data_IF_642354481186
#
_entry.id   IF_642354481186
#
_cell.length_a   1.000
_cell.length_b   1.000
_cell.length_c   1.000
_cell.angle_alpha   90.00
_cell.angle_beta   90.00
_cell.angle_gamma   90.00
#
_symmetry.space_group_name_H-M   'P 1'
#
loop_
_entity.id
_entity.type
_entity.pdbx_description
1 polymer ?
#
# COMPACT_ATOMS: atom_id res chain seq x y z
N UNK A 1 11.15 27.30 28.29
CA UNK A 1 10.43 26.30 27.38
C UNK A 1 9.37 25.80 28.41
N UNK A 2 7.90 26.18 27.38
CA UNK A 2 6.85 25.98 28.25
C UNK A 2 6.84 24.56 28.27
N UNK A 3 6.88 23.95 29.55
CA UNK A 3 6.65 22.15 30.60
C UNK A 3 5.02 22.34 29.89
N UNK A 4 4.93 21.24 29.13
CA UNK A 4 3.69 20.48 28.67
C UNK A 4 3.20 19.91 29.72
N UNK A 5 2.42 20.61 30.66
CA UNK A 5 1.18 19.86 31.30
C UNK A 5 0.77 18.93 30.46
N UNK A 6 0.63 18.03 31.26
CA UNK A 6 0.60 16.60 30.69
C UNK A 6 -0.76 16.03 31.47
N UNK A 7 -2.02 16.63 31.20
CA UNK A 7 -3.63 16.88 30.90
C UNK A 7 -3.96 15.66 30.89
N UNK A 8 -4.12 14.79 32.27
CA UNK A 8 -4.94 13.67 32.48
C UNK A 8 -5.87 13.86 33.03
N UNK A 9 -7.19 13.66 32.30
CA UNK A 9 -8.96 14.22 32.48
C UNK A 9 -9.38 13.12 33.33
N UNK A 10 -9.82 13.12 34.16
CA UNK A 10 -10.64 12.10 35.30
C UNK A 10 -11.94 11.56 35.15
N UNK A 11 -11.68 10.48 34.29
CA UNK A 11 -13.37 9.33 34.08
C UNK A 11 -13.93 8.78 35.01
N UNK A 12 -15.20 9.12 35.02
CA UNK A 12 -16.16 8.39 35.80
C UNK A 12 -17.30 7.75 35.68
N UNK A 13 -17.65 6.78 35.94
CA UNK A 13 -18.57 6.01 35.30
C UNK A 13 -19.72 5.25 35.70
N UNK A 14 -20.33 4.73 35.81
CA UNK A 14 -21.37 3.44 36.28
C UNK A 14 -21.65 2.35 35.57
N UNK A 15 -20.79 1.18 35.68
CA UNK A 15 -21.12 -0.59 35.28
C UNK A 15 -21.79 -0.62 35.53
N UNK A 16 -22.83 -1.35 35.07
CA UNK A 16 -23.49 -2.27 35.01
C UNK A 16 -23.44 -3.68 34.52
N UNK A 17 -23.14 -5.01 34.97
CA UNK A 17 -22.49 -6.27 34.46
C UNK A 17 -23.31 -6.98 33.46
N UNK A 18 -24.63 -6.29 33.62
CA UNK A 18 -25.90 -6.77 32.86
C UNK A 18 -25.86 -6.64 31.53
N UNK A 19 -25.05 -4.91 31.57
CA UNK A 19 -25.36 -4.00 30.05
C UNK A 19 -24.19 -3.65 30.00
N UNK A 20 -22.87 -4.60 29.49
CA UNK A 20 -21.09 -3.85 29.62
C UNK A 20 -21.10 -3.31 28.28
N UNK A 21 -21.61 -3.59 27.50
CA UNK A 21 -21.99 -2.76 25.86
C UNK A 21 -21.78 -1.25 26.24
N UNK A 22 -23.12 -0.97 26.92
CA UNK A 22 -23.63 0.66 27.27
C UNK A 22 -22.59 1.22 27.93
N UNK A 23 -21.68 0.72 28.59
CA UNK A 23 -20.67 1.16 29.43
C UNK A 23 -19.54 0.99 28.58
N UNK A 24 -19.28 0.70 27.76
CA UNK A 24 -18.11 0.71 26.89
C UNK A 24 -18.22 1.66 25.78
N UNK A 25 -19.64 1.71 25.21
CA UNK A 25 -20.10 3.12 24.32
C UNK A 25 -19.81 4.24 25.10
N UNK A 26 -20.22 4.56 26.23
CA UNK A 26 -19.74 5.85 27.16
C UNK A 26 -18.54 6.03 26.99
N UNK A 27 -17.50 5.18 27.34
CA UNK A 27 -15.98 4.71 27.05
C UNK A 27 -15.67 5.70 26.21
N UNK A 28 -15.93 4.79 24.77
CA UNK A 28 -15.73 5.35 23.56
C UNK A 28 -16.20 6.89 23.11
N UNK A 29 -17.23 7.01 23.66
CA UNK A 29 -18.04 8.43 23.35
C UNK A 29 -17.14 9.42 24.38
N UNK A 30 -16.36 9.24 25.28
CA UNK A 30 -15.70 9.91 25.92
C UNK A 30 -14.05 10.45 24.99
N UNK A 31 -13.74 8.97 24.77
CA UNK A 31 -11.93 8.70 24.34
C UNK A 31 -12.75 9.77 22.77
N UNK A 32 -13.50 9.43 22.26
CA UNK A 32 -14.16 10.36 21.10
C UNK A 32 -13.82 11.47 20.65
N UNK A 33 -14.39 12.46 21.80
CA UNK A 33 -14.45 13.57 21.87
C UNK A 33 -13.07 14.18 22.58
N UNK A 34 -12.61 13.45 23.76
CA UNK A 34 -11.09 13.85 24.51
C UNK A 34 -9.92 13.25 23.61
N UNK A 35 -10.04 12.75 22.40
CA UNK A 35 -8.96 12.13 21.88
C UNK A 35 -9.25 11.99 20.41
N UNK A 36 -7.90 12.07 19.49
CA UNK A 36 -8.32 12.33 18.22
C UNK A 36 -8.17 10.45 18.06
N UNK A 37 -8.14 9.77 18.71
CA UNK A 37 -7.82 7.68 18.14
C UNK A 37 -8.56 7.69 17.73
N UNK A 38 -9.89 7.46 17.51
CA UNK A 38 -10.85 7.09 16.61
C UNK A 38 -11.00 7.12 15.65
N UNK A 39 -10.07 8.81 15.19
CA UNK A 39 -10.42 9.49 14.07
C UNK A 39 -8.90 8.60 12.94
N UNK A 40 -8.00 7.94 13.47
CA UNK A 40 -7.17 6.63 13.01
C UNK A 40 -7.70 5.42 12.35
N UNK A 41 -7.30 5.40 11.14
CA UNK A 41 -7.39 3.90 10.38
C UNK A 41 -7.04 2.71 10.95
N UNK A 42 -6.19 3.04 12.90
CA UNK A 42 -5.77 2.01 13.16
C UNK A 42 -6.35 1.69 13.99
N UNK A 43 -7.32 2.48 14.68
CA UNK A 43 -8.06 2.29 15.79
C UNK A 43 -8.77 1.31 16.08
N UNK A 44 -9.05 0.35 15.11
CA UNK A 44 -10.55 -0.72 15.26
C UNK A 44 -9.42 -1.87 15.44
N UNK A 45 -7.76 -2.11 14.78
CA UNK A 45 -6.92 -3.00 15.26
C UNK A 45 -6.83 -2.65 16.49
N UNK A 46 -6.28 -1.92 16.64
CA UNK A 46 -5.19 -1.19 18.30
C UNK A 46 -6.25 -1.89 19.07
N UNK A 47 -7.78 -1.46 19.00
CA UNK A 47 -8.89 -2.11 19.87
C UNK A 47 -8.65 -3.12 19.99
N UNK A 48 -9.18 -4.16 18.90
CA UNK A 48 -9.24 -5.58 18.56
C UNK A 48 -7.74 -6.31 18.92
N UNK A 49 -6.54 -5.72 18.75
CA UNK A 49 -5.81 -6.14 19.29
C UNK A 49 -5.47 -6.52 21.16
N UNK A 50 -5.85 -5.43 21.58
CA UNK A 50 -6.25 -5.13 23.08
C UNK A 50 -7.77 -5.67 23.74
N UNK A 51 -8.10 -6.07 23.21
CA UNK A 51 -9.53 -6.94 23.19
C UNK A 51 -9.46 -8.63 23.70
N UNK A 52 -8.25 -8.84 22.17
CA UNK A 52 -7.85 -10.17 22.27
C UNK A 52 -6.73 -10.19 23.40
N UNK A 53 -5.76 -9.70 23.68
CA UNK A 53 -4.69 -9.67 24.97
C UNK A 53 -5.60 -9.69 26.55
N UNK A 54 -6.37 -8.86 26.51
CA UNK A 54 -7.34 -8.83 27.58
C UNK A 54 -7.90 -10.29 27.68
N UNK A 55 -8.56 -10.63 26.53
CA UNK A 55 -9.22 -12.04 26.61
C UNK A 55 -7.97 -13.15 27.00
N UNK A 56 -7.09 -13.22 26.35
CA UNK A 56 -6.16 -14.06 26.62
C UNK A 56 -4.92 -14.09 27.89
N UNK A 57 -5.29 -12.91 28.51
CA UNK A 57 -4.84 -12.22 30.42
C UNK A 57 -6.22 -13.04 30.81
N UNK A 58 -7.53 -12.89 30.78
CA UNK A 58 -8.25 -13.47 31.62
C UNK A 58 -8.43 -15.22 31.52
N UNK A 59 -8.14 -15.78 30.26
CA UNK A 59 -8.34 -17.03 30.13
C UNK A 59 -6.64 -17.19 30.99
N UNK A 60 -5.74 -16.92 31.32
CA UNK A 60 -4.21 -17.59 32.13
C UNK A 60 -4.98 -16.97 33.53
N UNK A 61 -5.40 -16.12 34.09
CA UNK A 61 -6.10 -15.97 34.97
C UNK A 61 -7.30 -16.88 35.78
N UNK A 62 -8.33 -17.68 34.78
CA UNK A 62 -8.96 -18.42 35.26
C UNK A 62 -8.32 -19.63 35.15
N UNK A 63 -7.19 -20.18 34.86
CA UNK A 63 -6.73 -21.36 34.93
C UNK A 63 -5.98 -21.12 36.60
N UNK A 64 -5.19 -20.02 36.77
CA UNK A 64 -4.21 -20.25 38.03
C UNK A 64 -5.53 -19.78 39.04
N UNK A 65 -6.57 -19.76 38.75
CA UNK A 65 -7.76 -19.49 40.18
C UNK A 65 -8.59 -19.95 40.24
N UNK A 66 -8.34 -21.50 39.56
CA UNK A 66 -9.37 -22.49 39.53
C UNK A 66 -10.02 -23.96 40.74
N UNK A 67 -9.81 -22.10 41.88
CA UNK A 67 -10.41 -22.86 42.84
C UNK A 67 -11.07 -21.69 44.06
N UNK A 68 -12.37 -21.02 44.19
CA UNK A 68 -12.88 -20.03 44.54
C UNK A 68 -14.66 -20.00 44.12
N UNK A 69 -15.21 -20.76 44.14
CA UNK A 69 -16.85 -20.34 44.45
C UNK A 69 -16.76 -19.87 45.36
N UNK A 70 -17.61 -18.61 44.99
CA UNK A 70 -17.77 -17.86 46.49
C UNK A 70 -19.19 -16.80 45.63
N UNK A 71 -20.75 -17.20 46.08
CA UNK A 71 -21.26 -16.29 45.21
C UNK A 71 -21.98 -15.40 46.08
N UNK A 72 -21.03 -14.61 46.04
CA UNK A 72 -21.52 -13.07 46.67
C UNK A 72 -21.73 -12.09 46.31
N UNK A 73 -23.40 -11.87 46.40
CA UNK A 73 -24.09 -10.97 45.69
C UNK A 73 -23.59 -9.57 45.48
N UNK A 74 -23.87 -9.28 44.27
CA UNK A 74 -23.01 -8.40 43.15
C UNK A 74 -23.99 -7.15 43.50
N UNK A 75 -23.50 -5.85 44.04
CA UNK A 75 -23.67 -4.55 43.32
C UNK A 75 -24.37 -4.52 42.02
N UNK A 76 -25.44 -4.47 41.54
CA UNK A 76 -25.74 -3.81 40.52
C UNK A 76 -25.49 -3.07 39.51
N UNK A 77 -24.40 -2.09 39.74
CA UNK A 77 -23.59 -1.21 39.57
C UNK A 77 -22.49 -0.83 40.50
N UNK A 78 -21.49 -1.12 39.75
CA UNK A 78 -20.26 -0.47 39.96
C UNK A 78 -19.51 0.80 39.61
N UNK A 79 -18.78 1.69 40.44
CA UNK A 79 -18.13 2.87 39.85
C UNK A 79 -17.03 2.51 39.53
N UNK A 80 -16.43 2.91 38.15
CA UNK A 80 -15.10 2.99 37.44
C UNK A 80 -14.98 4.34 37.40
N UNK A 81 -13.79 4.70 37.95
CA UNK A 81 -13.05 5.47 38.29
C UNK A 81 -11.08 5.47 37.27
N UNK A 82 -10.83 6.28 36.53
CA UNK A 82 -9.44 6.02 35.72
C UNK A 82 -9.28 7.33 35.53
N UNK A 83 -8.06 7.82 35.24
CA UNK A 83 -7.67 8.61 34.77
C UNK A 83 -7.03 8.38 33.22
N UNK A 84 -7.02 9.78 32.46
CA UNK A 84 -7.44 9.49 30.92
C UNK A 84 -6.34 10.44 30.48
N UNK A 85 -5.61 9.80 29.91
CA UNK A 85 -4.43 10.35 28.88
C UNK A 85 -4.38 10.71 27.68
N UNK A 86 -5.00 11.50 27.53
CA UNK A 86 -5.07 11.53 25.42
C UNK A 86 -4.23 10.83 25.22
N UNK A 87 -2.22 11.15 25.53
CA UNK A 87 -1.48 10.54 24.75
C UNK A 87 -1.55 9.20 24.50
N UNK A 88 -2.01 8.94 25.51
CA UNK A 88 -2.17 6.97 25.59
C UNK A 88 -3.54 6.59 25.59
N UNK A 89 -4.51 6.69 25.03
CA UNK A 89 -5.81 6.26 25.33
C UNK A 89 -6.18 4.36 24.84
N UNK A 90 -4.76 3.46 24.64
CA UNK A 90 -4.88 2.65 24.57
C UNK A 90 -4.78 2.12 26.07
N UNK A 91 -3.61 2.69 27.00
CA UNK A 91 -3.66 2.36 28.46
C UNK A 91 -4.28 2.32 29.11
N UNK A 92 -5.29 3.63 28.61
CA UNK A 92 -6.72 3.72 29.34
C UNK A 92 -7.76 2.61 29.39
N UNK A 93 -7.97 1.88 27.67
CA UNK A 93 -8.81 1.12 27.19
C UNK A 93 -8.50 -0.05 27.82
N UNK A 94 -7.21 -0.50 27.95
CA UNK A 94 -6.75 -1.93 28.75
C UNK A 94 -7.19 -2.05 29.65
N UNK A 95 -7.15 -0.78 30.92
CA UNK A 95 -7.71 -0.82 32.35
C UNK A 95 -8.78 -0.99 32.36
N UNK A 96 -9.71 -0.63 31.45
CA UNK A 96 -10.87 -0.41 31.10
C UNK A 96 -11.59 -2.11 30.47
N UNK A 97 -10.95 -2.90 29.65
CA UNK A 97 -11.26 -4.10 29.19
C UNK A 97 -10.71 -5.17 30.69
N UNK A 98 -9.78 -4.78 31.54
CA UNK A 98 -9.35 -5.62 32.25
C UNK A 98 -10.70 -5.95 33.72
N UNK A 99 -11.14 -4.08 33.93
CA UNK A 99 -12.37 -4.20 34.88
C UNK A 99 -13.75 -4.67 34.11
N UNK A 100 -13.68 -4.38 33.27
CA UNK A 100 -14.98 -5.34 32.63
C UNK A 100 -15.02 -6.96 32.60
N UNK A 101 -13.65 -7.42 32.14
CA UNK A 101 -12.99 -8.96 32.02
C UNK A 101 -13.06 -9.26 33.52
N UNK A 102 -12.78 -8.28 34.65
CA UNK A 102 -12.77 -8.79 36.59
C UNK A 102 -14.07 -8.89 36.40
N UNK A 103 -15.31 -7.83 36.39
CA UNK A 103 -16.78 -7.40 36.60
C UNK A 103 -17.39 -8.50 35.99
N UNK A 104 -17.37 -8.80 35.01
CA UNK A 104 -18.36 -8.94 33.81
C UNK A 104 -17.96 -10.10 33.22
N UNK A 105 -18.58 -11.37 32.69
CA UNK A 105 -18.37 -12.48 31.55
C UNK A 105 -18.65 -11.87 30.10
N UNK A 106 -18.51 -10.94 29.99
CA UNK A 106 -19.09 -10.63 28.54
C UNK A 106 -17.64 -10.99 28.28
N UNK A 107 -16.51 -10.93 27.97
CA UNK A 107 -15.05 -10.51 27.08
C UNK A 107 -14.99 -12.53 26.81
N UNK A 108 -15.76 -13.58 27.86
CA UNK A 108 -15.62 -14.81 27.56
C UNK A 108 -16.60 -15.16 26.50
N UNK A 109 -17.73 -14.63 26.28
CA UNK A 109 -18.24 -14.52 25.13
C UNK A 109 -17.76 -14.40 23.50
N UNK A 110 -17.71 -15.57 22.47
CA UNK A 110 -17.32 -15.18 21.72
C UNK A 110 -17.97 -13.87 20.69
N UNK A 111 -18.84 -14.08 20.59
CA UNK A 111 -19.48 -11.93 20.21
C UNK A 111 -18.91 -10.99 20.73
N UNK A 112 -17.71 -11.18 21.67
CA UNK A 112 -17.58 -9.92 22.17
C UNK A 112 -16.86 -9.02 21.47
N UNK A 113 -15.38 -9.83 20.90
CA UNK A 113 -14.65 -9.21 20.10
C UNK A 113 -15.52 -8.11 18.64
N UNK A 114 -16.63 -9.04 18.04
CA UNK A 114 -17.44 -8.38 17.38
C UNK A 114 -18.56 -7.18 17.92
N UNK A 115 -18.94 -7.48 19.12
CA UNK A 115 -19.84 -6.23 19.55
C UNK A 115 -18.84 -4.75 19.89
N UNK A 116 -17.51 -4.97 20.32
CA UNK A 116 -17.09 -3.85 20.13
C UNK A 116 -16.75 -3.42 18.96
N UNK A 117 -16.38 -3.80 18.18
CA UNK A 117 -15.79 -3.08 17.04
C UNK A 117 -17.20 -2.69 16.43
N UNK A 118 -18.70 -3.57 16.53
CA UNK A 118 -19.49 -2.66 16.04
C UNK A 118 -19.87 -1.10 16.64
N UNK A 119 -19.39 -1.12 18.14
CA UNK A 119 -19.47 -0.26 19.09
C UNK A 119 -18.69 0.83 18.87
N UNK A 120 -17.45 0.47 18.49
CA UNK A 120 -16.43 1.09 17.76
C UNK A 120 -16.70 2.49 16.56
N UNK A 121 -16.90 1.11 15.59
CA UNK A 121 -17.63 2.02 14.38
C UNK A 121 -18.72 3.02 14.48
N UNK A 122 -19.85 2.25 15.67
CA UNK A 122 -20.76 3.39 15.83
C UNK A 122 -20.64 4.69 16.11
N UNK A 123 -19.56 4.34 16.91
CA UNK A 123 -18.87 5.87 17.66
C UNK A 123 -18.11 6.74 16.86
N UNK A 124 -17.15 6.19 16.00
CA UNK A 124 -16.50 6.39 15.19
C UNK A 124 -17.42 7.52 13.70
N UNK A 125 -19.08 6.51 13.28
CA UNK A 125 -19.66 7.43 12.95
C UNK A 125 -20.44 8.22 13.51
N UNK A 126 -20.70 8.64 14.48
CA UNK A 126 -21.10 9.41 15.44
C UNK A 126 -20.43 10.90 15.41
N UNK A 127 -18.99 10.49 16.11
CA UNK A 127 -18.23 11.73 16.10
C UNK A 127 -17.99 12.57 14.11
N UNK A 128 -18.25 11.60 13.41
CA UNK A 128 -18.22 12.01 11.95
C UNK A 128 -19.25 12.94 11.79
N UNK A 129 -20.95 12.78 11.77
CA UNK A 129 -21.70 13.10 11.76
C UNK A 129 -22.10 14.72 12.87
N UNK A 130 -21.30 14.21 13.96
CA UNK A 130 -20.83 16.05 15.00
C UNK A 130 -20.32 16.88 14.40
N UNK A 131 -18.63 16.61 13.73
CA UNK A 131 -17.96 16.92 12.98
C UNK A 131 -18.61 17.92 11.73
N UNK A 132 -19.62 17.09 11.15
CA UNK A 132 -20.16 17.64 9.99
C UNK A 132 -21.29 18.64 10.67
N UNK A 133 -22.02 18.25 11.61
CA UNK A 133 -22.97 18.78 12.07
C UNK A 133 -22.40 20.21 12.34
N UNK A 134 -21.41 20.13 13.10
CA UNK A 134 -20.23 21.49 13.76
C UNK A 134 -19.94 22.28 12.65
N UNK A 135 -19.80 21.30 11.19
CA UNK A 135 -18.99 22.55 10.21
C UNK A 135 -20.14 23.25 9.63
N UNK A 136 -21.34 22.18 9.55
CA UNK A 136 -22.51 23.01 8.79
C UNK A 136 -23.07 24.70 9.55
N UNK A 137 -23.00 24.01 11.27
CA UNK A 137 -23.22 25.18 11.91
C UNK A 137 -22.50 26.65 11.95
N UNK A 138 -20.89 26.03 12.06
CA UNK A 138 -19.89 27.03 11.61
C UNK A 138 -20.55 28.08 10.45
N UNK A 139 -20.64 26.84 9.14
CA UNK A 139 -20.75 27.62 7.95
C UNK A 139 -21.80 28.26 7.47
N UNK A 140 -22.75 28.21 8.54
CA UNK A 140 -24.44 29.04 8.55
C UNK A 140 -24.19 30.05 9.71
N UNK A 141 -23.30 30.36 10.33
CA UNK A 141 -22.33 31.13 11.28
C UNK A 141 -21.33 32.37 10.44
N UNK A 142 -20.95 31.45 9.94
CA UNK A 142 -20.18 31.70 8.96
C UNK A 142 -20.75 32.85 7.73
N UNK A 143 -21.91 32.28 7.46
CA UNK A 143 -22.71 33.22 5.98
C UNK A 143 -23.71 34.05 6.84
N UNK A 144 -23.77 33.88 8.24
CA UNK A 144 -24.91 34.97 8.86
C UNK A 144 -23.51 36.23 9.21
N UNK A 145 -22.48 36.24 9.70
CA UNK A 145 -21.72 37.33 10.02
C UNK A 145 -20.05 37.37 9.16
N UNK A 146 -20.63 36.52 8.13
CA UNK A 146 -18.68 36.80 7.05
C UNK A 146 -19.56 37.52 5.77
N UNK A 147 -18.76 38.68 5.33
CA UNK A 147 -18.52 40.13 4.36
C UNK A 147 -18.88 38.89 3.64
N UNK A 148 -20.09 39.03 2.78
CA UNK A 148 -20.75 38.54 1.39
C UNK A 148 -19.41 39.06 0.54
N UNK A 149 -18.64 38.55 0.11
CA UNK A 149 -17.66 39.19 -1.39
C UNK A 149 -18.49 38.48 -1.98
N UNK A 150 -18.69 39.89 -2.96
CA UNK A 150 -19.86 40.11 -4.07
C UNK A 150 -19.33 39.42 -5.32
N UNK A 151 -19.14 38.02 -5.36
CA UNK A 151 -18.32 37.53 -6.65
C UNK A 151 -19.06 38.45 -7.73
N UNK A 152 -18.19 38.81 -9.19
CA UNK A 152 -18.77 39.49 -10.07
C UNK A 152 -19.61 39.05 -10.99
N UNK A 153 -20.95 39.29 -11.21
CA UNK A 153 -22.03 39.02 -11.90
C UNK A 153 -21.27 38.83 -13.10
N UNK A 154 -21.46 37.19 -13.72
CA UNK A 154 -21.75 36.63 -14.61
C UNK A 154 -22.77 36.59 -14.78
N UNK A 155 -23.46 37.46 -16.06
CA UNK A 155 -23.94 37.51 -17.06
C UNK A 155 -24.25 36.65 -16.92
N UNK A 156 -25.69 35.45 -16.53
CA UNK A 156 -26.71 34.66 -17.14
C UNK A 156 -27.60 35.52 -18.15
N UNK A 157 -27.03 35.06 -19.46
CA UNK A 157 -27.39 34.51 -20.36
C UNK A 157 -29.04 34.13 -20.22
N UNK A 158 -30.21 35.07 -19.58
CA UNK A 158 -31.62 34.27 -20.00
C UNK A 158 -31.59 34.12 -21.39
N UNK A 159 -31.75 32.82 -21.64
CA UNK A 159 -32.45 32.04 -22.79
C UNK A 159 -34.01 31.54 -22.08
N UNK A 160 -34.98 32.19 -22.44
CA UNK A 160 -36.45 31.91 -22.44
C UNK A 160 -36.17 30.83 -21.99
N UNK A 161 -37.18 30.19 -20.39
CA UNK A 161 -37.77 28.79 -20.66
C UNK A 161 -39.42 29.44 -20.25
N UNK A 162 -40.24 29.25 -21.30
CA UNK A 162 -41.53 29.79 -20.49
C UNK A 162 -42.03 29.56 -19.41
N UNK A 163 -42.69 30.11 -18.56
CA UNK A 163 -43.06 29.77 -17.28
C UNK A 163 -44.03 28.87 -17.51
N UNK A 164 -43.80 28.11 -17.12
CA UNK A 164 -45.28 26.76 -17.18
C UNK A 164 -46.37 27.25 -16.65
N UNK A 165 -47.25 28.33 -18.10
CA UNK A 165 -48.28 28.32 -17.31
C UNK A 165 -49.31 27.25 -16.65
N UNK A 166 -50.04 28.05 -15.55
CA UNK A 166 -50.84 26.79 -14.42
C UNK A 166 -52.12 27.07 -15.61
N UNK A 167 -52.35 25.37 -15.85
CA UNK A 167 -54.16 25.08 -16.39
C UNK A 167 -54.60 26.26 -15.97
N UNK A 168 -55.29 26.89 -16.45
CA UNK A 168 -56.62 28.02 -16.36
C UNK A 168 -57.44 26.80 -17.17
N UNK A 169 -58.24 25.67 -16.29
CA UNK A 169 -58.86 25.01 -16.61
C UNK A 169 -60.44 25.52 -16.49
N UNK A 170 -60.61 26.67 -15.82
CA UNK A 170 -61.78 27.71 -15.65
C UNK A 170 -61.88 29.12 -16.38
N UNK A 171 -60.72 28.75 -17.31
CA UNK A 171 -61.01 30.18 -18.44
C UNK A 171 -62.40 30.35 -19.30
N UNK A 172 -63.27 30.64 -19.11
CA UNK A 172 -64.47 31.09 -19.72
C UNK A 172 -64.03 31.64 -20.49
N UNK A 173 -64.15 31.05 -22.49
CA UNK A 173 -64.07 31.29 -23.47
C UNK A 173 -64.72 31.00 -24.52
N UNK A 174 -65.22 31.23 -24.79
CA UNK A 174 -66.86 31.18 -25.47
C UNK A 174 -67.05 30.77 -26.55
N UNK A 175 -66.42 29.82 -26.73
CA UNK A 175 -65.90 29.39 -27.94
C UNK A 175 -66.59 27.58 -28.08
N UNK A 176 -67.54 27.45 -27.35
CA UNK A 176 -68.21 26.02 -27.24
C UNK A 176 -68.74 25.35 -28.11
N UNK A 177 -68.65 26.15 -29.99
CA UNK A 177 -69.90 25.87 -30.71
C UNK A 177 -69.33 25.75 -32.12
N UNK A 178 -67.71 25.92 -32.09
CA UNK A 178 -66.78 25.70 -33.46
C UNK A 178 -66.45 24.38 -33.69
N UNK A 179 -67.25 23.40 -33.91
CA UNK A 179 -67.42 21.71 -34.45
C UNK A 179 -65.92 21.86 -35.28
N UNK A 180 -65.80 22.70 -36.51
CA UNK A 180 -63.76 22.84 -37.08
C UNK A 180 -62.68 22.57 -35.79
N UNK A 181 -62.92 23.56 -34.85
CA UNK A 181 -61.75 23.62 -33.78
C UNK A 181 -61.91 22.31 -33.39
N UNK A 182 -62.93 21.43 -32.89
CA UNK A 182 -63.24 20.71 -32.06
C UNK A 182 -62.43 19.34 -33.04
N UNK A 183 -62.93 19.40 -34.19
CA UNK A 183 -62.40 18.68 -34.85
C UNK A 183 -60.71 18.46 -35.59
N UNK A 184 -60.23 19.93 -35.50
CA UNK A 184 -58.34 20.10 -35.39
C UNK A 184 -58.05 19.63 -34.55
N UNK A 185 -58.82 19.40 -32.92
CA UNK A 185 -57.79 19.22 -31.77
C UNK A 185 -58.12 17.53 -31.87
N UNK A 186 -59.12 17.10 -32.13
CA UNK A 186 -59.12 15.63 -32.32
C UNK A 186 -58.23 14.96 -33.10
N UNK A 187 -58.14 15.59 -34.29
CA UNK A 187 -57.10 15.51 -35.24
C UNK A 187 -55.80 15.87 -34.98
N UNK A 188 -55.01 16.12 -34.42
CA UNK A 188 -54.24 16.83 -33.51
C UNK A 188 -53.58 16.04 -32.38
N UNK A 189 -54.79 15.20 -31.83
CA UNK A 189 -54.48 13.85 -30.89
C UNK A 189 -54.78 13.00 -31.17
N UNK A 190 -55.19 12.67 -31.83
CA UNK A 190 -54.77 11.00 -33.05
C UNK A 190 -53.77 11.39 -33.54
N UNK A 191 -53.35 12.51 -34.18
CA UNK A 191 -51.54 12.35 -35.07
C UNK A 191 -50.74 12.41 -33.93
N UNK A 192 -50.63 12.98 -32.36
CA UNK A 192 -49.94 12.73 -31.55
C UNK A 192 -49.82 11.29 -30.99
N UNK A 193 -50.97 10.68 -30.67
CA UNK A 193 -51.29 9.39 -30.17
C UNK A 193 -50.47 8.44 -31.24
N UNK A 194 -50.44 8.65 -32.47
CA UNK A 194 -49.84 7.83 -33.02
C UNK A 194 -48.17 8.14 -33.60
N UNK A 195 -47.97 9.44 -33.52
CA UNK A 195 -46.25 9.22 -33.21
C UNK A 195 -45.90 8.64 -31.74
N UNK A 196 -46.46 8.70 -30.85
CA UNK A 196 -46.40 8.27 -29.49
C UNK A 196 -46.15 6.25 -29.43
N UNK A 197 -47.13 6.00 -30.41
CA UNK A 197 -47.36 4.61 -30.44
C UNK A 197 -46.36 3.83 -31.66
N UNK A 198 -46.17 5.00 -32.38
CA UNK A 198 -44.67 4.68 -32.88
C UNK A 198 -43.19 5.14 -32.38
N UNK A 199 -43.36 5.51 -31.60
CA UNK A 199 -41.63 5.57 -30.66
C UNK A 199 -41.90 4.29 -30.12
N UNK A 200 -43.15 4.04 -29.48
CA UNK A 200 -43.62 3.15 -28.75
C UNK A 200 -43.10 1.87 -29.37
N UNK A 201 -43.43 1.63 -30.30
CA UNK A 201 -43.03 0.43 -31.29
C UNK A 201 -41.85 0.36 -31.51
N UNK A 202 -41.28 1.16 -31.91
CA UNK A 202 -39.31 1.39 -32.34
C UNK A 202 -38.83 1.22 -31.14
N UNK A 203 -39.07 2.01 -30.24
CA UNK A 203 -38.12 1.14 -28.96
C UNK A 203 -38.45 -0.19 -28.54
N UNK A 204 -39.38 -1.26 -28.36
CA UNK A 204 -39.80 -2.36 -28.84
C UNK A 204 -38.97 -3.76 -29.25
N UNK A 205 -38.89 -2.52 -30.65
CA UNK A 205 -38.16 -3.47 -31.54
C UNK A 205 -36.47 -3.49 -31.77
N UNK A 206 -36.17 -2.09 -30.82
CA UNK A 206 -34.82 -2.22 -30.72
C UNK A 206 -34.51 -2.94 -29.47
N UNK A 207 -35.00 -2.55 -28.41
CA UNK A 207 -35.05 -3.26 -27.17
C UNK A 207 -36.40 -3.72 -26.65
N UNK A 208 -36.72 -5.16 -26.26
CA UNK A 208 -38.25 -5.56 -25.83
C UNK A 208 -38.11 -5.39 -24.33
N UNK A 209 -37.02 -4.82 -23.61
CA UNK A 209 -36.27 -4.64 -22.13
C UNK A 209 -36.46 -2.84 -22.05
N UNK A 210 -36.69 -2.18 -23.14
CA UNK A 210 -36.22 -0.69 -23.27
C UNK A 210 -37.60 -0.08 -22.10
N UNK A 211 -38.76 -0.80 -21.87
CA UNK A 211 -39.71 -0.47 -20.71
C UNK A 211 -39.46 -0.51 -19.37
N UNK A 212 -38.44 -2.14 -19.22
CA UNK A 212 -38.12 -2.96 -18.29
C UNK A 212 -36.97 -2.15 -17.15
N UNK A 213 -37.96 -0.54 -16.48
CA UNK A 213 -36.93 0.65 -16.17
C UNK A 213 -36.49 -0.10 -14.69
N UNK A 214 -37.45 -1.28 -13.58
CA UNK A 214 -36.98 -1.64 -12.46
C UNK A 214 -35.71 -2.79 -12.78
N UNK A 215 -35.56 -3.91 -14.03
CA UNK A 215 -34.69 -4.43 -14.01
C UNK A 215 -33.14 -4.36 -14.01
N UNK A 216 -32.94 -2.86 -14.89
CA UNK A 216 -31.77 -2.31 -14.87
C UNK A 216 -31.16 -1.21 -13.58
N UNK A 217 -32.08 -1.06 -12.95
CA UNK A 217 -31.95 0.32 -11.69
C UNK A 217 -30.81 -0.38 -11.02
N UNK A 218 -30.59 -1.24 -11.16
CA UNK A 218 -29.62 -2.02 -10.13
C UNK A 218 -28.09 -1.96 -10.77
N UNK A 219 -27.94 -2.30 -11.92
CA UNK A 219 -27.44 -2.25 -12.73
C UNK A 219 -26.58 -0.67 -13.42
N UNK A 220 -27.29 0.43 -13.51
CA UNK A 220 -27.21 1.42 -13.47
C UNK A 220 -26.68 2.40 -12.12
N UNK A 221 -27.52 2.06 -10.96
CA UNK A 221 -26.92 2.60 -9.54
C UNK A 221 -25.31 1.74 -9.71
N UNK A 222 -25.31 0.50 -9.79
CA UNK A 222 -23.45 0.17 -9.87
C UNK A 222 -22.99 0.96 -10.62
N UNK A 223 -23.09 1.11 -11.74
CA UNK A 223 -22.19 1.64 -13.05
C UNK A 223 -22.50 3.48 -12.56
N UNK A 224 -23.31 4.03 -11.63
CA UNK A 224 -22.68 5.31 -11.57
C UNK A 224 -22.02 5.26 -10.04
N UNK A 225 -21.63 4.28 -9.58
CA UNK A 225 -21.03 4.25 -8.39
C UNK A 225 -19.31 4.40 -8.55
N UNK A 226 -19.22 3.27 -9.83
CA UNK A 226 -17.82 3.48 -10.15
C UNK A 226 -16.58 4.26 -10.66
N UNK A 227 -17.49 4.95 -11.02
CA UNK A 227 -16.54 6.49 -11.20
C UNK A 227 -15.90 7.10 -10.49
N UNK A 228 -16.89 7.16 -8.97
CA UNK A 228 -16.38 7.46 -7.77
C UNK A 228 -15.49 6.64 -6.68
N UNK A 229 -15.15 5.44 -7.70
CA UNK A 229 -14.62 4.82 -6.82
C UNK A 229 -13.57 4.61 -7.04
N UNK A 230 -13.08 4.62 -8.60
CA UNK A 230 -11.77 5.41 -9.48
C UNK A 230 -11.58 6.79 -8.96
N UNK A 231 -12.13 7.75 -9.13
CA UNK A 231 -12.06 9.37 -8.27
C UNK A 231 -11.53 9.40 -7.09
N UNK A 232 -11.24 8.19 -6.36
CA UNK A 232 -11.14 7.83 -4.88
C UNK A 232 -9.84 7.32 -5.01
N UNK A 233 -9.66 6.53 -5.55
CA UNK A 233 -8.15 6.09 -6.26
C UNK A 233 -6.92 6.92 -6.44
N UNK A 234 -7.19 8.01 -7.57
CA UNK A 234 -6.57 8.70 -7.70
C UNK A 234 -6.55 9.67 -7.03
N UNK A 235 -7.58 9.91 -6.07
CA UNK A 235 -6.83 11.13 -4.85
C UNK A 235 -5.70 10.89 -3.72
N UNK A 236 -5.13 9.65 -4.46
CA UNK A 236 -4.20 9.55 -3.05
C UNK A 236 -3.79 11.05 -3.26
N UNK A 237 -3.02 10.88 -2.36
CA UNK A 237 -2.16 12.09 -1.84
C UNK A 237 -0.66 12.07 -2.40
N UNK A 238 -0.11 13.18 -3.40
CA UNK A 238 1.08 12.92 -4.18
C UNK A 238 1.94 12.54 -3.57
N UNK A 239 2.47 13.10 -2.42
CA UNK A 239 3.52 12.30 -1.61
C UNK A 239 3.51 11.42 -0.98
N UNK A 240 2.76 11.39 -0.28
CA UNK A 240 2.28 10.34 1.09
C UNK A 240 3.32 8.71 0.69
N UNK A 241 3.30 8.45 -0.27
CA UNK A 241 3.32 7.08 -0.96
C UNK A 241 5.05 6.94 -1.03
N UNK A 242 5.23 8.59 -1.88
CA UNK A 242 6.85 8.61 -2.13
C UNK A 242 7.60 8.35 -0.57
N UNK A 243 7.26 9.67 0.77
CA UNK A 243 7.63 9.30 2.36
C UNK A 243 7.22 8.11 2.56
N UNK A 244 6.46 7.07 2.92
CA UNK A 244 6.11 5.81 2.95
C UNK A 244 7.72 4.92 2.37
N UNK A 245 7.47 4.31 1.05
CA UNK A 245 8.61 4.34 0.08
C UNK A 245 9.89 4.56 1.15
N UNK A 246 10.07 5.73 1.14
CA UNK A 246 11.29 6.46 1.97
C UNK A 246 12.00 5.98 3.05
N UNK A 247 10.33 6.06 3.80
CA UNK A 247 10.76 5.40 5.44
C UNK A 247 11.10 4.35 5.30
N UNK A 248 10.26 3.41 4.79
CA UNK A 248 10.55 1.48 4.56
C UNK A 248 12.36 1.33 4.00
N UNK A 249 12.16 2.08 3.18
CA UNK A 249 14.10 1.81 2.67
C UNK A 249 15.38 2.50 3.81
N UNK A 250 14.76 3.54 4.25
CA UNK A 250 15.37 3.93 5.77
C UNK A 250 15.50 2.98 7.19
N UNK A 251 14.47 2.26 6.94
CA UNK A 251 14.12 1.42 8.33
C UNK A 251 14.82 -0.17 8.06
N UNK A 252 14.81 -0.68 6.73
CA UNK A 252 16.02 -1.86 6.09
C UNK A 252 17.31 -1.24 5.83
N UNK A 253 17.68 0.00 5.86
CA UNK A 253 19.19 0.10 5.78
C UNK A 253 19.53 0.59 7.25
N UNK A 254 18.80 0.86 8.50
CA UNK A 254 19.07 0.97 9.79
C UNK A 254 19.24 -0.32 10.48
N UNK A 255 18.37 -1.45 9.96
CA UNK A 255 18.09 -2.82 10.64
C UNK A 255 19.57 -3.04 9.75
N UNK A 256 19.90 -3.00 8.68
CA UNK A 256 21.03 -3.97 8.30
C UNK A 256 22.62 -3.25 8.74
N UNK A 257 22.40 -2.21 8.67
CA UNK A 257 23.48 -1.59 9.98
C UNK A 257 23.71 -1.62 11.43
N UNK A 258 22.56 -2.03 11.69
CA UNK A 258 22.50 -2.78 13.15
C UNK A 258 23.09 -4.24 13.40
N UNK A 259 22.51 -5.03 12.45
CA UNK A 259 23.12 -6.40 12.03
C UNK A 259 25.01 -6.18 11.45
N UNK A 260 24.59 -5.72 11.18
CA UNK A 260 26.26 -5.28 10.54
C UNK A 260 27.73 -4.63 12.01
N UNK A 261 26.66 -4.11 13.11
CA UNK A 261 27.33 -3.46 13.97
C UNK A 261 27.22 -4.61 14.75
N UNK A 262 26.34 -5.33 15.16
CA UNK A 262 26.14 -6.26 15.87
C UNK A 262 27.02 -8.05 15.66
N UNK A 263 27.01 -8.16 14.40
CA UNK A 263 28.31 -9.02 13.47
C UNK A 263 29.55 -8.20 13.66
N UNK A 264 29.85 -7.06 13.68
CA UNK A 264 31.39 -7.19 14.20
C UNK A 264 31.45 -6.78 15.55
N UNK A 265 30.69 -6.92 17.01
CA UNK A 265 31.00 -7.04 18.38
C UNK A 265 30.99 -8.67 18.49
N UNK A 266 30.22 -9.81 17.39
CA UNK A 266 30.22 -11.04 17.83
C UNK A 266 31.56 -11.17 17.33
N UNK A 267 32.19 -10.84 16.23
CA UNK A 267 33.65 -11.14 15.47
C UNK A 267 34.68 -10.84 16.81
N UNK A 268 34.42 -9.64 17.48
CA UNK A 268 35.25 -9.46 18.60
C UNK A 268 35.71 -10.26 19.53
N UNK A 269 34.33 -10.74 20.24
CA UNK A 269 34.20 -11.67 21.54
C UNK A 269 34.31 -12.97 20.69
N UNK A 270 34.72 -13.23 19.55
CA UNK A 270 34.44 -14.88 18.72
C UNK A 270 35.79 -15.55 19.26
N UNK A 271 36.74 -14.81 19.71
CA UNK A 271 38.36 -15.90 20.66
C UNK A 271 37.39 -15.76 21.70
N UNK A 272 37.18 -15.48 22.39
CA UNK A 272 36.42 -15.53 23.97
C UNK A 272 35.37 -16.94 24.56
N UNK A 273 34.61 -17.00 23.14
CA UNK A 273 33.41 -18.05 22.78
C UNK A 273 33.60 -19.05 21.75
N UNK A 274 34.73 -19.31 21.45
CA UNK A 274 35.31 -20.31 20.18
C UNK A 274 34.80 -21.87 20.86
N UNK A 275 34.69 -22.27 22.09
CA UNK A 275 34.61 -23.66 22.12
C UNK A 275 32.92 -23.71 23.10
N UNK A 276 32.27 -22.73 22.49
CA UNK A 276 30.58 -22.53 22.50
C UNK A 276 30.18 -23.17 21.74
N UNK A 277 29.36 -23.92 21.46
CA UNK A 277 28.44 -24.21 19.82
C UNK A 277 27.62 -23.23 19.19
N UNK A 278 27.66 -23.23 18.18
CA UNK A 278 26.58 -22.19 17.69
C UNK A 278 25.62 -22.13 17.11
N UNK A 279 24.24 -22.23 17.43
CA UNK A 279 22.98 -22.67 17.04
C UNK A 279 21.80 -21.85 16.22
N UNK A 280 21.81 -22.13 15.46
CA UNK A 280 20.68 -20.84 14.13
C UNK A 280 19.34 -21.25 13.85
N UNK A 281 18.54 -20.56 14.34
CA UNK A 281 17.27 -21.13 13.94
C UNK A 281 16.59 -20.73 12.49
N UNK A 282 15.51 -21.38 12.02
CA UNK A 282 15.12 -21.39 10.72
C UNK A 282 14.83 -19.85 10.39
N UNK A 283 14.13 -19.22 11.09
CA UNK A 283 14.27 -17.31 10.87
C UNK A 283 15.13 -16.90 10.76
N UNK A 284 16.05 -16.66 11.40
CA UNK A 284 17.11 -16.28 11.33
C UNK A 284 17.89 -16.61 9.62
N UNK A 285 18.09 -18.03 9.55
CA UNK A 285 18.16 -18.36 8.44
C UNK A 285 18.28 -17.14 7.02
N UNK A 286 16.54 -17.44 7.35
CA UNK A 286 15.33 -16.78 6.06
C UNK A 286 15.89 -15.13 6.31
N UNK A 287 15.99 -14.63 7.36
CA UNK A 287 16.83 -12.87 7.86
C UNK A 287 17.49 -12.67 7.04
N UNK A 288 18.83 -14.14 7.30
CA UNK A 288 20.06 -13.39 6.78
C UNK A 288 20.07 -13.54 4.56
N UNK A 289 19.42 -14.60 4.66
CA UNK A 289 18.86 -14.56 2.90
C UNK A 289 18.11 -13.11 2.40
N UNK A 290 16.91 -12.76 3.03
CA UNK A 290 16.11 -11.70 3.15
C UNK A 290 17.51 -10.28 2.61
N UNK A 291 18.01 -10.13 3.99
CA UNK A 291 19.21 -9.36 4.07
C UNK A 291 19.80 -9.42 2.51
N UNK A 292 20.52 -10.83 2.16
CA UNK A 292 21.66 -10.94 1.17
C UNK A 292 21.03 -10.51 0.20
N UNK A 293 19.86 -10.67 0.16
CA UNK A 293 19.26 -10.39 -1.27
C UNK A 293 19.03 -9.05 -1.70
N UNK A 294 18.31 -8.29 -0.52
CA UNK A 294 18.76 -7.24 -0.46
C UNK A 294 20.02 -6.05 -0.81
N UNK A 295 20.65 -6.76 -0.27
CA UNK A 295 22.02 -5.90 -0.58
C UNK A 295 21.93 -6.48 -2.01
N UNK A 296 21.83 -7.47 -2.83
CA UNK A 296 22.52 -7.77 -4.12
C UNK A 296 21.42 -6.87 -5.54
N UNK A 297 20.47 -6.80 -4.83
CA UNK A 297 19.63 -5.64 -5.28
C UNK A 297 19.60 -4.85 -5.08
N UNK A 298 19.88 -3.99 -4.11
CA UNK A 298 20.47 -2.63 -3.68
C UNK A 298 21.91 -2.53 -4.44
N UNK A 299 23.20 -3.50 -4.57
CA UNK A 299 24.59 -3.36 -5.29
C UNK A 299 24.07 -3.35 -7.23
N UNK A 300 22.55 -4.07 -7.37
CA UNK A 300 22.35 -4.22 -8.87
C UNK A 300 22.01 -2.92 -9.24
N UNK A 301 20.90 -2.21 -8.63
CA UNK A 301 20.54 -0.96 -8.15
C UNK A 301 21.12 0.16 -8.13
N UNK A 302 22.54 0.12 -7.76
CA UNK A 302 23.75 1.02 -7.58
C UNK A 302 24.50 1.23 -8.80
N UNK A 303 24.54 -0.30 -9.40
CA UNK A 303 25.43 -0.10 -10.70
C UNK A 303 24.24 0.37 -11.50
N UNK A 304 23.22 0.51 -12.17
CA UNK A 304 22.05 0.76 -12.76
C UNK A 304 22.32 2.38 -12.50
N UNK A 305 22.51 3.04 -11.12
CA UNK A 305 22.71 4.44 -11.00
C UNK A 305 23.77 4.95 -11.64
N UNK A 306 24.99 3.83 -10.83
CA UNK A 306 25.92 4.30 -11.48
C UNK A 306 26.84 4.51 -13.37
N UNK A 307 25.66 3.62 -13.84
CA UNK A 307 25.16 3.14 -15.51
C UNK A 307 24.59 4.67 -15.81
N UNK A 308 23.85 4.87 -14.91
CA UNK A 308 23.01 6.38 -15.39
C UNK A 308 23.57 7.46 -15.03
N UNK A 309 24.37 7.69 -13.86
CA UNK A 309 25.63 9.01 -13.55
C UNK A 309 25.76 9.60 -15.09
N UNK A 310 25.30 10.80 -14.96
CA UNK A 310 25.69 11.82 -15.89
C UNK A 310 26.97 12.26 -15.75
N UNK A 311 27.40 12.03 -14.60
CA UNK A 311 29.12 12.79 -13.92
C UNK A 311 30.17 11.84 -14.58
N UNK A 312 29.85 10.29 -15.02
CA UNK A 312 30.74 9.12 -15.37
C UNK A 312 30.09 8.90 -16.77
N UNK A 313 29.48 9.86 -17.32
CA UNK A 313 29.68 9.35 -19.19
C UNK A 313 30.32 11.06 -19.57
N UNK A 314 31.24 10.45 -20.52
CA UNK A 314 31.83 11.28 -21.02
C UNK A 314 30.95 11.73 -22.45
N UNK A 315 29.70 11.01 -22.75
CA UNK A 315 29.30 11.44 -23.88
C UNK A 315 27.51 11.74 -23.65
N UNK A 316 26.99 12.18 -24.31
CA UNK A 316 25.79 12.61 -24.49
C UNK A 316 24.64 11.54 -24.90
N UNK A 317 24.93 10.59 -25.62
CA UNK A 317 24.43 10.18 -26.55
C UNK A 317 23.22 9.26 -25.65
N UNK A 318 23.30 8.71 -24.53
CA UNK A 318 22.67 7.94 -23.31
C UNK A 318 21.47 8.99 -23.50
N UNK A 319 22.16 10.41 -23.08
CA UNK A 319 20.74 11.17 -22.64
C UNK A 319 19.89 11.88 -23.41
N UNK A 320 20.14 11.18 -25.03
CA UNK A 320 19.14 11.47 -26.08
C UNK A 320 18.67 9.78 -26.34
N UNK A 321 19.34 9.37 -26.00
CA UNK A 321 18.66 7.42 -26.16
C UNK A 321 17.60 7.32 -25.29
N UNK A 322 17.77 8.21 -24.04
CA UNK A 322 16.79 8.39 -22.88
C UNK A 322 15.60 9.04 -23.15
N UNK A 323 16.14 10.22 -23.52
CA UNK A 323 14.79 11.16 -24.24
C UNK A 323 14.17 11.10 -24.94
N UNK A 324 14.00 9.65 -25.85
CA UNK A 324 13.74 8.73 -26.93
C UNK A 324 12.73 7.86 -26.13
N UNK A 325 12.79 7.41 -24.71
CA UNK A 325 12.16 6.72 -24.76
C UNK A 325 11.40 7.04 -23.31
N UNK A 326 11.19 8.31 -23.40
CA UNK A 326 10.21 9.19 -22.10
C UNK A 326 8.82 8.91 -22.87
N UNK A 327 7.52 8.38 -22.25
CA UNK A 327 6.14 8.43 -22.79
C UNK A 327 6.00 9.80 -22.88
N UNK A 328 6.40 10.92 -22.53
CA UNK A 328 6.17 12.28 -22.84
C UNK A 328 6.56 12.67 -24.16
N UNK A 329 7.47 11.94 -24.51
CA UNK A 329 8.21 12.41 -26.19
C UNK A 329 7.28 11.30 -27.68
N UNK A 330 6.51 10.76 -27.26
CA UNK A 330 5.93 9.55 -28.03
C UNK A 330 6.38 8.20 -27.79
N UNK A 331 7.32 7.86 -26.88
CA UNK A 331 7.65 6.67 -26.72
C UNK A 331 6.72 5.31 -26.78
N UNK A 332 5.77 5.59 -26.67
CA UNK A 332 4.62 4.25 -26.73
C UNK A 332 5.24 2.76 -27.24
N UNK A 333 5.54 2.87 -27.98
CA UNK A 333 5.69 1.80 -29.21
C UNK A 333 6.92 1.02 -28.85
N UNK A 334 7.94 1.81 -28.02
CA UNK A 334 9.36 0.91 -27.83
C UNK A 334 9.36 -0.38 -27.38
N UNK A 335 8.68 -0.52 -26.60
CA UNK A 335 8.47 -1.75 -25.83
C UNK A 335 7.95 -2.88 -27.08
N UNK A 336 7.21 -2.21 -27.79
CA UNK A 336 6.55 -3.22 -29.00
C UNK A 336 7.74 -3.09 -29.94
N UNK A 337 8.57 -2.10 -29.69
CA UNK A 337 10.05 -2.38 -31.28
C UNK A 337 10.78 -2.98 -30.81
N UNK A 338 11.17 -2.82 -29.35
CA UNK A 338 12.30 -3.82 -28.50
C UNK A 338 11.86 -5.42 -28.38
N UNK A 339 10.71 -5.89 -28.40
CA UNK A 339 9.69 -7.17 -28.45
C UNK A 339 9.82 -7.59 -30.24
N UNK A 340 9.44 -6.30 -30.70
CA UNK A 340 9.95 -7.23 -32.41
C UNK A 340 11.24 -7.44 -32.39
N UNK A 341 12.16 -6.43 -32.14
CA UNK A 341 13.85 -6.80 -32.65
C UNK A 341 14.06 -8.14 -31.60
N UNK A 342 13.65 -8.46 -30.09
CA UNK A 342 14.13 -9.29 -29.90
C UNK A 342 13.56 -11.14 -30.07
N UNK A 343 12.33 -11.17 -30.78
CA UNK A 343 11.86 -11.82 -31.35
C UNK A 343 12.42 -11.72 -32.51
N UNK A 344 12.82 -10.67 -33.21
CA UNK A 344 13.70 -11.25 -35.04
C UNK A 344 15.02 -11.60 -34.46
N UNK A 345 15.71 -11.32 -33.08
CA UNK A 345 17.59 -12.03 -32.68
C UNK A 345 17.15 -13.77 -32.19
N UNK A 346 16.17 -13.85 -31.59
CA UNK A 346 15.44 -15.54 -31.13
C UNK A 346 15.16 -16.17 -32.43
N UNK A 347 14.54 -15.83 -33.40
CA UNK A 347 14.50 -16.06 -35.06
C UNK A 347 15.76 -16.58 -35.33
N UNK A 348 16.69 -14.85 -35.59
CA UNK A 348 18.15 -15.93 -36.31
C UNK A 348 19.35 -16.44 -35.60
N UNK A 349 18.61 -16.63 -34.62
CA UNK A 349 19.69 -17.49 -33.51
C UNK A 349 19.29 -18.90 -33.62
N UNK A 350 17.96 -19.51 -33.96
CA UNK A 350 16.69 -20.17 -33.97
C UNK A 350 17.39 -21.02 -35.12
N UNK A 351 17.71 -20.23 -36.27
CA UNK A 351 18.14 -20.40 -37.66
C UNK A 351 19.58 -20.82 -37.55
N UNK A 352 19.94 -20.14 -36.60
CA UNK A 352 21.87 -20.29 -36.95
C UNK A 352 22.41 -22.18 -35.73
N UNK A 353 21.28 -22.07 -34.83
CA UNK A 353 21.23 -23.33 -34.10
C UNK A 353 20.44 -24.29 -34.68
N UNK A 354 19.21 -24.23 -36.11
CA UNK A 354 19.10 -25.49 -37.14
C UNK A 354 20.32 -25.54 -38.04
N UNK A 355 21.25 -24.56 -38.55
CA UNK A 355 22.66 -24.92 -39.21
C UNK A 355 23.65 -25.51 -38.79
N UNK A 356 23.79 -25.47 -37.58
CA UNK A 356 24.78 -26.17 -36.67
C UNK A 356 24.45 -27.77 -36.11
N UNK A 357 22.89 -27.83 -36.07
CA UNK A 357 22.62 -29.25 -35.97
C UNK A 357 22.74 -30.19 -36.98
N UNK A 358 22.25 -29.38 -38.60
CA UNK A 358 22.29 -30.18 -39.38
C UNK A 358 23.88 -30.36 -39.50
N UNK A 359 24.88 -29.95 -39.53
CA UNK A 359 26.10 -30.68 -39.23
C UNK A 359 26.71 -31.16 -38.23
N UNK A 360 25.97 -31.52 -37.09
CA UNK A 360 25.74 -32.18 -36.09
C UNK A 360 25.72 -33.75 -36.96
N UNK A 361 24.17 -33.84 -37.36
CA UNK A 361 23.74 -35.05 -37.63
C UNK A 361 24.29 -35.32 -38.73
N UNK A 362 24.80 -35.22 -39.79
CA UNK A 362 26.35 -35.56 -40.68
C UNK A 362 27.13 -36.42 -40.31
N UNK A 363 27.67 -35.78 -38.66
CA UNK A 363 28.97 -36.16 -38.20
C UNK A 363 28.19 -37.34 -37.53
N UNK A 364 27.08 -37.31 -37.01
CA UNK A 364 26.81 -38.38 -35.93
C UNK A 364 26.36 -40.00 -36.61
N UNK A 365 26.24 -39.92 -37.59
CA UNK A 365 26.17 -41.15 -38.25
C UNK A 365 27.24 -42.51 -38.84
N UNK A 366 28.36 -41.99 -38.04
CA UNK A 366 29.40 -42.62 -37.95
C UNK A 366 29.88 -42.98 -36.52
N UNK A 367 29.18 -43.94 -36.02
CA UNK A 367 29.56 -44.90 -35.07
C UNK A 367 29.01 -44.80 -33.59
N UNK A 368 28.25 -45.62 -32.48
CA UNK A 368 28.22 -45.37 -30.88
C UNK A 368 29.09 -46.73 -30.17
N UNK A 369 28.45 -46.61 -29.20
CA UNK A 369 28.82 -47.44 -28.19
C UNK A 369 30.49 -47.66 -27.43
N UNK A 370 30.66 -47.11 -26.22
CA UNK A 370 30.92 -48.13 -24.62
C UNK A 370 30.27 -46.86 -23.53
N UNK A 371 29.68 -47.21 -22.59
CA UNK A 371 29.94 -46.70 -21.29
C UNK A 371 30.61 -47.46 -20.63
N UNK A 372 31.42 -46.90 -19.24
CA UNK A 372 31.04 -46.92 -17.81
C UNK A 372 32.13 -46.67 -17.12
N UNK A 373 31.49 -46.05 -15.72
CA UNK A 373 31.82 -44.84 -14.73
C UNK A 373 33.02 -45.18 -14.29
N UNK A 374 33.57 -44.49 -13.25
CA UNK A 374 35.02 -44.66 -12.67
C UNK A 374 35.43 -44.60 -10.93
N UNK A 375 36.70 -44.82 -10.81
CA UNK A 375 36.97 -44.61 -9.44
C UNK A 375 38.54 -44.26 -9.09
N UNK A 376 38.92 -43.47 -8.54
CA UNK A 376 39.96 -43.24 -7.48
C UNK A 376 41.39 -42.85 -8.12
N UNK A 377 42.01 -41.95 -7.62
CA UNK A 377 43.40 -41.76 -7.60
C UNK A 377 44.25 -40.31 -7.86
N UNK A 378 44.60 -39.42 -6.84
CA UNK A 378 44.94 -38.34 -7.07
C UNK A 378 46.42 -38.51 -7.69
N UNK A 379 46.74 -37.52 -8.45
CA UNK A 379 48.02 -36.35 -8.16
C UNK A 379 48.64 -35.91 -9.61
N UNK A 380 48.69 -34.52 -8.94
CA UNK A 380 50.07 -33.60 -9.28
C UNK A 380 50.74 -33.41 -10.65
N UNK A 381 50.28 -32.61 -11.09
CA UNK A 381 51.33 -31.43 -11.70
C UNK A 381 52.26 -31.95 -13.29
N UNK A 382 52.48 -30.84 -13.75
CA UNK A 382 53.42 -29.90 -14.73
C UNK A 382 53.04 -30.62 -16.65
N UNK A 383 52.79 -29.75 -17.54
CA UNK A 383 53.42 -29.04 -18.26
C UNK A 383 53.24 -29.86 -19.69
N UNK A 384 53.03 -28.85 -20.76
CA UNK A 384 53.69 -29.16 -22.25
C UNK A 384 53.01 -29.97 -23.12
N UNK A 385 52.01 -29.02 -24.02
CA UNK A 385 53.35 -28.56 -25.48
C UNK A 385 52.71 -28.64 -26.20
N UNK A 386 52.46 -27.52 -27.34
CA UNK A 386 52.33 -27.14 -28.54
C UNK A 386 51.52 -27.15 -29.46
N UNK A 387 51.21 -26.47 -30.40
CA UNK A 387 51.40 -25.53 -31.61
C UNK A 387 50.20 -24.99 -32.31
N UNK A 388 50.23 -23.35 -32.24
CA UNK A 388 50.80 -22.46 -33.35
C UNK A 388 50.20 -22.89 -34.60
N UNK A 389 50.37 -21.49 -35.40
CA UNK A 389 50.25 -20.25 -35.46
C UNK A 389 49.68 -19.48 -36.54
N UNK A 390 49.71 -18.06 -36.94
CA UNK A 390 49.75 -17.30 -37.83
C UNK A 390 48.75 -16.07 -37.74
N UNK A 391 49.72 -15.01 -37.01
CA UNK A 391 50.57 -14.19 -38.39
C UNK A 391 49.26 -12.69 -38.49
N UNK A 392 49.71 -11.61 -37.92
CA UNK A 392 49.88 -10.01 -38.36
C UNK A 392 50.67 -9.20 -37.43
N UNK A 393 51.32 -8.76 -37.33
CA UNK A 393 52.38 -7.48 -37.03
C UNK A 393 51.82 -6.35 -36.66
N UNK A 394 52.27 -5.18 -35.36
CA UNK A 394 52.42 -4.21 -35.75
C UNK A 394 52.91 -3.95 -34.06
N UNK A 395 54.14 -3.70 -33.97
CA UNK A 395 55.31 -2.77 -32.69
C UNK A 395 54.81 -1.63 -32.50
N UNK A 396 54.83 -0.69 -31.62
CA UNK A 396 55.84 -0.30 -31.08
C UNK A 396 55.60 -0.10 -29.65
N UNK A 397 56.55 -0.18 -29.20
CA UNK A 397 56.65 0.49 -27.15
C UNK A 397 56.64 1.67 -27.01
N UNK A 398 55.98 1.73 -25.84
CA UNK A 398 56.39 2.62 -24.85
C UNK A 398 55.43 2.81 -23.42
N UNK A 399 55.93 2.68 -22.37
CA UNK A 399 55.74 2.82 -20.90
C UNK A 399 54.03 2.54 -20.09
N UNK A 400 53.97 1.33 -20.06
CA UNK A 400 52.91 1.32 -18.95
C UNK A 400 53.21 1.21 -17.44
N UNK A 401 53.08 2.00 -16.91
CA UNK A 401 53.01 1.87 -15.00
C UNK A 401 51.73 2.13 -15.00
N UNK A 402 50.72 1.06 -14.81
CA UNK A 402 50.14 0.32 -13.98
C UNK A 402 49.91 1.43 -12.50
N UNK A 403 48.77 2.83 -12.96
CA UNK A 403 48.47 3.25 -11.66
C UNK A 403 47.69 2.62 -10.99
N UNK A 404 48.17 2.03 -10.03
CA UNK A 404 47.50 1.42 -8.81
C UNK A 404 46.59 2.46 -7.97
N UNK A 405 45.01 1.89 -8.19
CA UNK A 405 44.17 2.34 -7.82
C UNK A 405 44.47 3.21 -6.55
N UNK A 406 44.06 4.30 -6.14
CA UNK A 406 43.84 5.45 -5.33
C UNK A 406 43.88 4.13 -3.64
N UNK A 407 42.99 3.07 -3.60
CA UNK A 407 42.45 2.49 -2.35
C UNK A 407 43.69 1.25 -2.13
N UNK A 408 44.21 1.04 -3.01
CA UNK A 408 45.29 0.26 -3.25
C UNK A 408 46.31 0.90 -2.38
N UNK A 409 46.58 1.94 -2.89
CA UNK A 409 48.05 3.26 -2.78
C UNK A 409 47.73 3.24 -0.76
N UNK A 410 46.47 3.57 -0.39
CA UNK A 410 46.39 3.18 0.80
C UNK A 410 46.49 2.43 1.69
N UNK A 411 45.85 1.33 0.67
CA UNK A 411 46.10 0.17 1.80
C UNK A 411 47.47 -0.59 2.09
N UNK A 412 48.08 -0.19 0.74
CA UNK A 412 49.59 -0.44 1.25
C UNK A 412 50.62 0.48 2.32
N UNK A 413 50.16 1.62 2.19
CA UNK A 413 50.92 2.59 2.68
C UNK A 413 50.24 2.27 4.73
N UNK A 414 49.21 1.97 4.81
CA UNK A 414 48.55 1.51 5.91
C UNK A 414 49.23 0.28 6.45
N UNK A 415 49.87 -0.74 5.56
CA UNK A 415 50.19 -1.75 6.15
C UNK A 415 51.07 -1.97 6.25
N UNK A 416 52.59 -0.84 5.68
CA UNK A 416 53.70 -0.43 6.16
C UNK A 416 53.87 0.59 7.02
N UNK A 417 52.64 1.10 7.30
CA UNK A 417 52.70 1.86 8.87
C UNK A 417 52.84 1.05 10.03
N UNK A 418 51.72 0.14 10.18
CA UNK A 418 51.68 -1.41 11.37
C UNK A 418 52.69 -2.05 11.04
N UNK A 419 53.25 -2.30 9.98
CA UNK A 419 54.91 -3.24 10.47
C UNK A 419 55.99 -2.40 11.03
N UNK A 420 55.98 -1.14 10.44
CA UNK A 420 57.09 -0.05 11.06
C UNK A 420 56.65 0.16 12.52
N UNK A 421 55.36 -0.14 13.21
CA UNK A 421 54.60 0.36 14.76
C UNK A 421 55.12 -0.91 14.98
N UNK A 422 54.74 -2.19 14.73
CA UNK A 422 54.96 -3.53 15.17
C UNK A 422 56.47 -3.48 15.30
N UNK A 423 57.71 -3.16 14.45
CA UNK A 423 58.94 -3.59 14.67
C UNK A 423 59.66 -2.67 15.38
N UNK A 424 59.19 -1.59 16.20
CA UNK A 424 59.01 -0.42 17.01
C UNK A 424 58.76 -1.11 18.56
N UNK A 425 58.03 -2.17 18.44
CA UNK A 425 57.73 -2.59 19.92
C UNK A 425 58.45 -3.67 19.80
N UNK A 426 59.03 -4.57 19.16
CA UNK A 426 59.50 -5.66 19.54
C UNK A 426 61.48 -5.71 19.52
N UNK A 427 61.59 -3.95 19.43
CA UNK A 427 63.14 -3.78 19.60
C UNK A 427 62.96 -3.16 21.20
#
# INVERSE_FOLDING_TARGET
>A
MEEARLSTLPFSASFNPSNPLGFLENVLDFIGKESNFLRKDTAEKEITDAVTTAKERLRETEKKTESMDVEKVRPSTLPFNASFDPSDPLGFLEKVFEFVGKKSNFLVKDKAVNAIITAVTDAKERLKEEEKESVKQATVKIKKYGLQIRAPSQKKQSSSRPLLRTASIFGEDDEENDVEKEISRQASKTKSLKKIEKQHKKAIEEDPSAFAYDEVYDDIKHEAALPRMQDREEHKSRYIQHIMKQAERREKEHEIVYERKLAKERAKDEHLYSDKEKFVTGPFKRKLEEQKKWLEEERLRELREERDDVTKKNDLSEFYINIGKNVAFGARDIEAREAGRLKELRKVDRLEELRKEETRKEKKRKSPEKEVSPDSGDFGLSSKKSVKPQDASIKEEAKETQKATREDAIATAKERFLSRKKAKIEK
#
